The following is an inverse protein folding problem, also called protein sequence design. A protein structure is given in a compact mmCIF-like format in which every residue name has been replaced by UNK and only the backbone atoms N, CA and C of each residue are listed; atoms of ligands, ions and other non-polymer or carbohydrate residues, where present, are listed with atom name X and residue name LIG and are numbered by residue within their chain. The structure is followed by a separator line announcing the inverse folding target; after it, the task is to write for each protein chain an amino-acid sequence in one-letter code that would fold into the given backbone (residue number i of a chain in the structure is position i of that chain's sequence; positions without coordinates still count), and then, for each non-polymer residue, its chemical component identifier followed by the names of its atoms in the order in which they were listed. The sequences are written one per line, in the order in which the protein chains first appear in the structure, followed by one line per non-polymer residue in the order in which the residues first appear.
data_IF_121868315982
#
_entry.id   IF_121868315982
#
_cell.length_a   1.000
_cell.length_b   1.000
_cell.length_c   1.000
_cell.angle_alpha   90.00
_cell.angle_beta   90.00
_cell.angle_gamma   90.00
#
_symmetry.space_group_name_H-M   'P 1'
#
loop_
_entity.id
_entity.type
_entity.pdbx_description
1 polymer ?
#
# COMPACT_ATOMS: atom_id res chain seq x y z
N UNK A 1 -65.31 -28.17 -17.73
CA UNK A 1 -64.41 -27.43 -16.90
C UNK A 1 -62.95 -28.94 -16.64
N UNK A 2 -62.13 -28.23 -17.31
CA UNK A 2 -60.96 -29.61 -17.78
C UNK A 2 -59.55 -28.54 -16.68
N UNK A 3 -59.34 -29.55 -15.87
CA UNK A 3 -58.05 -28.55 -15.08
C UNK A 3 -56.83 -28.69 -15.07
N UNK A 4 -55.76 -27.62 -16.10
CA UNK A 4 -54.21 -28.11 -16.35
C UNK A 4 -53.11 -28.23 -15.56
N UNK A 5 -53.27 -28.97 -14.73
CA UNK A 5 -51.87 -29.30 -14.08
C UNK A 5 -50.65 -28.60 -14.63
N UNK A 6 -50.05 -27.64 -14.01
CA UNK A 6 -48.57 -26.67 -14.29
C UNK A 6 -47.50 -27.47 -13.41
N UNK A 7 -46.90 -28.65 -14.05
CA UNK A 7 -45.45 -29.24 -13.45
C UNK A 7 -44.47 -28.09 -13.75
N UNK A 8 -44.12 -27.55 -12.50
CA UNK A 8 -43.17 -26.54 -12.15
C UNK A 8 -41.38 -27.32 -12.05
N UNK A 9 -41.06 -27.41 -13.09
CA UNK A 9 -39.46 -28.45 -13.27
C UNK A 9 -38.96 -27.66 -12.60
N UNK A 10 -38.43 -27.72 -11.44
CA UNK A 10 -36.95 -27.50 -10.76
C UNK A 10 -35.62 -27.85 -11.42
N UNK A 11 -35.45 -26.60 -11.83
CA UNK A 11 -33.68 -26.99 -12.39
C UNK A 11 -33.09 -27.26 -11.40
N UNK A 12 -32.16 -28.02 -11.76
CA UNK A 12 -31.35 -28.59 -10.88
C UNK A 12 -29.39 -27.65 -10.42
N UNK A 13 -29.42 -27.25 -8.91
CA UNK A 13 -28.58 -26.25 -9.05
C UNK A 13 -27.25 -27.52 -9.62
N UNK A 14 -26.51 -26.27 -10.05
CA UNK A 14 -25.26 -26.95 -11.14
C UNK A 14 -24.32 -26.29 -9.82
N UNK A 15 -23.79 -28.09 -8.89
CA UNK A 15 -23.23 -28.05 -7.61
C UNK A 15 -21.68 -27.71 -8.42
N UNK A 16 -20.79 -26.95 -7.88
CA UNK A 16 -19.36 -26.98 -8.13
C UNK A 16 -18.52 -28.41 -8.40
N UNK A 17 -17.61 -28.61 -9.11
CA UNK A 17 -17.08 -29.34 -9.44
C UNK A 17 -16.42 -30.11 -8.08
N UNK A 18 -15.93 -31.46 -8.17
CA UNK A 18 -15.52 -32.10 -7.23
C UNK A 18 -13.97 -31.16 -6.31
N UNK A 19 -13.17 -31.46 -7.32
CA UNK A 19 -11.75 -30.67 -6.98
C UNK A 19 -12.00 -29.09 -6.22
N UNK A 20 -13.03 -28.11 -6.91
CA UNK A 20 -12.86 -26.90 -6.27
C UNK A 20 -13.46 -26.96 -4.96
N UNK A 21 -14.19 -27.92 -4.96
CA UNK A 21 -15.22 -27.70 -3.35
C UNK A 21 -13.70 -28.23 -2.19
N UNK A 22 -12.77 -29.22 -2.69
CA UNK A 22 -11.38 -29.98 -1.50
C UNK A 22 -10.67 -28.71 -2.27
N UNK A 23 -10.10 -27.89 -2.83
CA UNK A 23 -9.22 -26.63 -2.74
C UNK A 23 -9.70 -25.86 -1.79
N UNK A 24 -10.90 -25.78 -1.80
CA UNK A 24 -11.61 -24.43 -0.56
C UNK A 24 -11.57 -24.96 0.44
N UNK A 25 -11.86 -26.57 0.88
CA UNK A 25 -11.51 -26.60 2.12
C UNK A 25 -10.68 -27.00 2.57
N UNK A 26 -9.28 -27.08 1.78
CA UNK A 26 -7.72 -27.12 2.12
C UNK A 26 -7.38 -25.86 2.35
N UNK A 27 -8.30 -24.78 1.67
CA UNK A 27 -7.50 -23.28 1.61
C UNK A 27 -7.76 -22.94 3.30
N UNK A 28 -9.06 -23.35 3.67
CA UNK A 28 -9.77 -22.63 5.24
C UNK A 28 -9.32 -23.38 5.74
N UNK A 29 -8.74 -24.63 5.69
CA UNK A 29 -7.92 -25.11 6.59
C UNK A 29 -6.72 -24.77 7.14
N UNK A 30 -5.80 -24.82 5.63
CA UNK A 30 -4.83 -24.00 6.04
C UNK A 30 -4.68 -22.74 6.72
N UNK A 31 -5.28 -21.84 6.28
CA UNK A 31 -5.75 -20.35 6.83
C UNK A 31 -5.74 -20.68 8.00
N UNK A 32 -6.80 -21.07 8.73
CA UNK A 32 -7.11 -21.94 9.81
C UNK A 32 -5.71 -22.28 11.35
N UNK A 33 -5.14 -23.26 10.45
CA UNK A 33 -3.82 -23.66 10.70
C UNK A 33 -2.63 -22.39 11.32
N UNK A 34 -2.93 -21.83 9.82
CA UNK A 34 -1.50 -20.55 9.70
C UNK A 34 -2.30 -19.85 10.88
N UNK A 35 -2.99 -19.00 11.57
CA UNK A 35 -3.45 -18.36 12.25
C UNK A 35 -3.46 -19.03 13.98
N UNK A 36 -3.23 -20.19 13.85
CA UNK A 36 -3.25 -21.01 15.41
C UNK A 36 -1.71 -20.77 15.25
N UNK A 37 -0.68 -21.46 14.32
CA UNK A 37 0.52 -21.73 14.37
C UNK A 37 1.40 -20.34 14.67
N UNK A 38 1.16 -19.57 13.99
CA UNK A 38 1.41 -17.74 14.13
C UNK A 38 0.71 -16.81 14.94
N UNK A 39 -0.25 -16.86 15.75
CA UNK A 39 -1.01 -16.06 16.55
C UNK A 39 -0.51 -14.85 17.03
N UNK A 40 0.70 -14.83 16.74
CA UNK A 40 1.77 -13.36 17.15
C UNK A 40 1.53 -12.11 15.77
N UNK A 41 1.12 -13.37 14.47
CA UNK A 41 1.01 -12.12 13.02
C UNK A 41 -0.22 -11.92 12.93
N UNK A 42 -0.59 -10.80 12.34
CA UNK A 42 -2.34 -10.26 11.82
C UNK A 42 -1.86 -10.46 9.64
N UNK A 43 -2.20 -11.95 9.58
CA UNK A 43 -2.46 -12.01 8.45
C UNK A 43 -3.50 -11.38 7.33
N UNK A 44 -3.67 -11.61 6.45
CA UNK A 44 -4.43 -10.92 5.47
C UNK A 44 -4.55 -11.38 3.94
N UNK A 45 -5.29 -11.12 3.46
CA UNK A 45 -5.71 -11.81 1.71
C UNK A 45 -5.18 -13.04 1.53
N UNK A 46 -5.52 -14.38 2.62
CA UNK A 46 -5.16 -15.56 2.00
C UNK A 46 -5.40 -15.87 0.84
N UNK A 47 -4.43 -17.10 0.13
CA UNK A 47 -4.95 -17.21 -1.20
C UNK A 47 -4.05 -19.03 -1.55
N UNK A 48 -4.27 -19.44 -2.74
CA UNK A 48 -3.81 -20.10 -3.45
C UNK A 48 -2.29 -19.22 -3.53
N UNK A 49 -0.50 -19.84 -3.46
CA UNK A 49 0.24 -18.97 -3.89
C UNK A 49 0.12 -19.49 -5.67
N UNK A 50 1.18 -18.72 -6.59
CA UNK A 50 1.05 -18.93 -7.69
C UNK A 50 2.25 -19.94 -8.16
N UNK A 51 2.75 -20.82 -6.90
CA UNK A 51 3.43 -22.10 -7.42
C UNK A 51 1.87 -23.36 -7.32
N UNK A 52 2.25 -24.45 -8.04
CA UNK A 52 1.91 -25.34 -8.31
C UNK A 52 1.84 -26.40 -6.65
N UNK A 53 0.95 -26.45 -6.44
CA UNK A 53 1.23 -27.59 -5.17
C UNK A 53 0.26 -26.98 -3.71
N UNK A 54 1.11 -27.54 -2.65
CA UNK A 54 0.19 -27.27 -1.28
C UNK A 54 0.64 -26.04 -0.62
N UNK A 55 1.07 -24.71 -2.00
CA UNK A 55 1.73 -23.86 -0.73
C UNK A 55 0.60 -22.95 -1.03
N UNK A 56 0.20 -21.76 0.28
CA UNK A 56 -0.56 -20.46 0.29
C UNK A 56 0.45 -19.57 0.38
N UNK A 57 -0.68 -18.56 -0.30
CA UNK A 57 0.00 -17.27 -0.02
C UNK A 57 -0.59 -16.43 1.14
N UNK A 58 -0.32 -15.42 1.68
CA UNK A 58 -0.98 -14.38 2.56
C UNK A 58 -0.01 -12.88 2.73
N UNK A 59 -0.82 -11.87 3.16
CA UNK A 59 -0.13 -10.64 3.68
C UNK A 59 -0.40 -10.65 4.97
N UNK A 60 1.09 -10.12 5.40
CA UNK A 60 1.49 -9.43 6.46
C UNK A 60 2.28 -8.23 7.10
N UNK A 61 1.76 -7.32 7.45
CA UNK A 61 2.62 -6.07 7.62
C UNK A 61 2.77 -5.36 6.33
N UNK A 62 2.20 -5.57 4.78
CA UNK A 62 2.06 -4.90 3.97
C UNK A 62 2.96 -5.94 2.95
N UNK A 63 3.55 -6.76 3.64
CA UNK A 63 4.48 -8.02 2.78
C UNK A 63 3.75 -9.48 2.10
N UNK A 64 3.90 -10.28 1.06
CA UNK A 64 3.35 -11.57 0.77
C UNK A 64 4.41 -12.03 1.16
N UNK A 65 3.53 -13.20 2.07
CA UNK A 65 4.48 -14.22 2.55
C UNK A 65 3.86 -15.90 2.16
N UNK A 66 4.60 -17.08 1.96
CA UNK A 66 4.09 -18.31 1.84
C UNK A 66 3.86 -19.17 3.04
N UNK A 67 2.86 -20.19 3.21
CA UNK A 67 2.43 -21.02 3.96
C UNK A 67 2.38 -22.49 3.33
N UNK A 68 3.31 -23.53 3.59
CA UNK A 68 3.36 -24.33 4.04
C UNK A 68 2.67 -25.13 4.53
N UNK A 69 1.20 -25.62 4.30
CA UNK A 69 0.48 -26.70 5.76
C UNK A 69 1.14 -27.70 5.91
N UNK A 70 1.61 -28.43 4.89
CA UNK A 70 1.82 -29.90 5.52
C UNK A 70 3.49 -30.05 6.44
N UNK A 71 4.25 -28.97 6.60
CA UNK A 71 5.28 -28.69 7.06
C UNK A 71 5.22 -27.80 8.15
N UNK A 72 4.07 -27.13 8.36
CA UNK A 72 3.44 -25.71 8.99
C UNK A 72 4.63 -24.82 9.16
N UNK A 73 4.99 -24.79 7.54
CA UNK A 73 6.40 -23.79 8.14
C UNK A 73 5.53 -22.20 7.18
N UNK A 74 6.04 -20.99 7.86
CA UNK A 74 6.38 -19.79 6.83
C UNK A 74 7.58 -19.40 6.03
N UNK A 75 7.37 -19.09 4.92
CA UNK A 75 8.59 -18.76 4.45
C UNK A 75 8.72 -17.24 4.04
N UNK A 76 9.73 -16.51 4.10
CA UNK A 76 9.70 -15.22 3.57
C UNK A 76 10.41 -15.31 1.95
N UNK A 77 9.93 -15.56 1.19
CA UNK A 77 10.48 -15.63 -0.46
C UNK A 77 10.19 -14.72 -1.58
N UNK A 78 10.93 -14.74 -2.59
CA UNK A 78 10.29 -14.13 -3.53
C UNK A 78 10.28 -14.78 -4.21
N UNK A 79 9.32 -15.30 -4.99
CA UNK A 79 8.69 -16.37 -6.39
C UNK A 79 9.55 -15.64 -7.51
N UNK A 80 10.42 -15.93 -8.79
CA UNK A 80 10.15 -15.96 -9.81
C UNK A 80 9.72 -16.65 -11.07
N UNK A 81 9.20 -16.32 -12.31
CA UNK A 81 8.81 -17.12 -13.28
C UNK A 81 9.98 -17.64 -14.04
N UNK A 82 9.81 -18.41 -14.65
CA UNK A 82 11.03 -19.11 -16.02
C UNK A 82 11.23 -18.11 -16.48
N UNK A 83 10.65 -17.03 -17.13
CA UNK A 83 10.81 -15.66 -17.93
C UNK A 83 11.45 -14.62 -16.86
N UNK A 84 11.76 -14.68 -15.64
CA UNK A 84 12.07 -13.71 -14.51
C UNK A 84 11.25 -12.95 -14.11
N UNK A 85 9.85 -13.08 -14.23
CA UNK A 85 9.13 -12.13 -13.66
C UNK A 85 8.63 -12.44 -12.03
N UNK A 86 8.66 -11.48 -11.33
CA UNK A 86 8.89 -11.26 -9.91
C UNK A 86 7.11 -11.45 -9.70
N UNK A 87 6.57 -12.80 -9.59
CA UNK A 87 5.40 -12.50 -9.25
C UNK A 87 4.92 -12.59 -8.00
N UNK A 88 5.93 -12.81 -6.81
CA UNK A 88 5.77 -12.19 -5.20
C UNK A 88 5.12 -10.52 -5.51
N UNK A 89 6.05 -9.49 -6.09
CA UNK A 89 5.90 -8.32 -6.42
C UNK A 89 4.23 -7.84 -7.13
N UNK A 90 4.04 -8.63 -8.29
CA UNK A 90 2.58 -8.83 -8.70
C UNK A 90 1.34 -9.04 -7.69
N UNK A 91 1.55 -9.91 -6.97
CA UNK A 91 0.64 -10.11 -5.49
C UNK A 91 0.88 -8.86 -4.94
N UNK A 92 1.90 -8.55 -4.38
CA UNK A 92 2.33 -7.29 -3.48
C UNK A 92 1.13 -6.42 -4.35
N UNK A 93 1.21 -5.99 -5.89
CA UNK A 93 0.83 -4.65 -6.44
C UNK A 93 -0.68 -5.04 -6.49
N UNK A 94 -1.55 -6.47 -6.80
CA UNK A 94 -2.36 -6.39 -6.36
C UNK A 94 -3.39 -6.37 -5.77
N UNK A 95 -2.53 -6.79 -4.43
CA UNK A 95 -3.05 -6.58 -3.14
C UNK A 95 -2.87 -4.94 -2.55
N UNK A 96 -1.57 -4.44 -3.08
CA UNK A 96 -2.05 -2.68 -2.80
C UNK A 96 -3.40 -1.88 -3.72
N UNK A 97 -3.13 -2.02 -4.91
CA UNK A 97 -4.39 -1.75 -5.78
C UNK A 97 -5.63 -2.00 -5.20
N UNK A 98 -5.81 -3.21 -4.77
CA UNK A 98 -7.22 -3.58 -3.96
C UNK A 98 -7.64 -2.76 -2.93
N UNK A 99 -6.72 -2.36 -2.11
CA UNK A 99 -6.75 -1.66 -1.07
C UNK A 99 -6.41 0.06 -0.97
N UNK A 100 -6.58 0.84 -2.09
CA UNK A 100 -6.24 2.13 -2.55
C UNK A 100 -7.68 2.63 -2.40
N UNK A 101 -8.88 1.97 -2.60
CA UNK A 101 -10.06 2.74 -2.21
C UNK A 101 -9.93 3.03 -0.67
N UNK A 102 -9.73 2.20 0.51
CA UNK A 102 -9.57 2.46 1.84
C UNK A 102 -9.13 4.31 2.11
N UNK A 103 -8.08 4.76 0.65
CA UNK A 103 -7.27 6.27 0.65
C UNK A 103 -8.72 6.79 0.82
N UNK A 104 -9.04 7.94 1.51
CA UNK A 104 -9.52 9.33 1.19
C UNK A 104 -8.29 10.19 0.91
N UNK A 105 -8.29 10.79 -0.48
CA UNK A 105 -7.35 11.88 -0.84
C UNK A 105 -7.92 13.11 -0.28
N UNK A 106 -8.61 13.38 0.71
CA UNK A 106 -9.38 14.71 1.26
C UNK A 106 -8.55 14.55 2.57
N UNK A 107 -8.01 13.82 3.19
CA UNK A 107 -6.73 13.59 4.42
C UNK A 107 -6.11 14.00 3.92
N UNK A 108 -5.01 13.53 2.95
CA UNK A 108 -3.93 13.49 2.22
C UNK A 108 -3.31 15.00 2.47
N UNK A 109 -2.14 15.07 2.91
CA UNK A 109 -1.21 16.47 2.41
C UNK A 109 -0.84 15.89 1.19
N UNK A 110 -0.99 17.22 0.03
CA UNK A 110 -0.89 17.37 -1.20
C UNK A 110 -0.07 18.29 -1.37
N UNK A 111 1.46 18.12 -1.99
CA UNK A 111 2.75 18.76 -2.61
C UNK A 111 2.78 18.48 -4.20
N UNK A 112 3.16 19.65 -4.35
CA UNK A 112 3.60 19.53 -6.09
C UNK A 112 2.37 20.33 -6.91
N UNK A 113 3.01 20.09 -8.15
CA UNK A 113 1.64 20.67 -9.21
C UNK A 113 0.52 20.18 -9.09
N UNK A 114 -0.26 20.87 -9.15
CA UNK A 114 -1.86 19.45 -9.61
C UNK A 114 -1.96 18.55 -10.72
N UNK A 115 -1.35 19.21 -12.14
CA UNK A 115 -1.46 18.74 -13.31
C UNK A 115 -0.27 17.27 -13.14
N UNK A 116 0.62 17.03 -12.19
CA UNK A 116 1.58 16.58 -12.28
C UNK A 116 1.29 15.01 -11.98
N UNK A 117 2.38 13.79 -12.32
CA UNK A 117 2.44 12.77 -11.97
C UNK A 117 2.08 12.35 -10.66
N UNK A 118 0.80 11.47 -10.50
CA UNK A 118 0.44 11.62 -9.27
C UNK A 118 1.22 10.12 -8.42
N UNK A 119 2.10 10.61 -7.35
CA UNK A 119 2.19 9.61 -5.96
C UNK A 119 1.63 9.25 -4.93
N UNK A 120 1.54 8.36 -4.46
CA UNK A 120 0.67 7.94 -2.96
C UNK A 120 2.09 7.69 -2.33
N UNK A 121 2.19 8.11 -1.39
CA UNK A 121 3.96 8.36 -0.51
C UNK A 121 3.34 8.18 0.62
N UNK A 122 3.34 7.38 1.56
CA UNK A 122 3.73 6.88 3.09
C UNK A 122 5.07 7.08 3.58
N UNK A 123 4.93 8.38 4.75
CA UNK A 123 6.32 8.93 5.17
C UNK A 123 6.24 9.22 6.28
N UNK A 124 7.59 9.70 7.06
CA UNK A 124 7.97 9.91 8.09
C UNK A 124 8.94 11.11 8.28
N UNK A 125 8.76 12.27 9.06
CA UNK A 125 9.48 13.29 9.33
C UNK A 125 11.10 12.78 9.76
N UNK A 126 11.14 11.80 10.52
CA UNK A 126 12.19 11.62 11.05
C UNK A 126 12.84 10.13 10.40
N UNK A 127 12.09 9.90 9.63
CA UNK A 127 13.12 8.73 8.85
C UNK A 127 13.95 9.76 7.64
N UNK A 128 15.44 8.77 8.04
CA UNK A 128 16.16 9.28 6.94
C UNK A 128 16.36 9.40 5.87
N UNK A 129 15.69 8.12 5.39
CA UNK A 129 15.00 7.60 3.63
C UNK A 129 14.26 8.78 3.24
N UNK A 130 13.19 8.66 4.03
CA UNK A 130 11.80 9.89 3.66
C UNK A 130 12.85 11.44 3.57
N UNK A 131 13.48 11.69 4.45
CA UNK A 131 14.03 12.90 4.35
C UNK A 131 15.27 13.03 2.55
N UNK A 132 15.65 12.07 2.36
CA UNK A 132 16.63 11.44 1.28
C UNK A 132 15.45 11.43 0.09
N UNK A 133 14.71 10.86 0.07
CA UNK A 133 13.72 10.92 -1.14
C UNK A 133 12.70 12.36 -1.31
N UNK A 134 12.50 13.23 0.05
CA UNK A 134 12.35 14.54 -0.63
C UNK A 134 13.42 15.21 -1.09
N UNK A 135 14.10 15.41 -1.17
CA UNK A 135 15.41 16.07 -1.24
C UNK A 135 15.67 15.09 -3.18
N UNK A 136 15.33 14.07 -3.47
CA UNK A 136 15.56 13.35 -4.27
C UNK A 136 13.91 14.13 -5.51
N UNK A 137 12.51 13.84 -4.82
CA UNK A 137 11.83 15.12 -5.68
C UNK A 137 11.99 16.28 -5.84
N UNK A 138 12.80 17.15 -4.83
CA UNK A 138 13.43 18.20 -5.37
C UNK A 138 14.04 18.16 -6.46
N UNK A 139 15.49 17.74 -6.62
CA UNK A 139 15.83 17.28 -7.65
C UNK A 139 15.35 17.15 -8.75
N UNK A 140 14.57 16.46 -9.00
CA UNK A 140 13.43 15.79 -9.82
C UNK A 140 12.71 16.78 -10.84
N UNK A 141 12.28 17.65 -9.61
CA UNK A 141 11.06 18.58 -9.73
C UNK A 141 12.20 20.03 -10.83
N UNK A 142 13.34 20.14 -10.16
CA UNK A 142 14.48 21.16 -10.94
C UNK A 142 14.72 20.65 -12.32
N UNK A 143 14.70 19.52 -12.59
CA UNK A 143 14.89 18.67 -14.02
C UNK A 143 13.76 19.45 -14.76
N UNK A 144 12.47 19.75 -14.38
CA UNK A 144 11.35 19.58 -14.92
C UNK A 144 10.70 18.17 -14.67
N UNK A 145 10.91 17.19 -14.21
CA UNK A 145 10.11 16.33 -13.95
C UNK A 145 9.12 16.32 -12.39
N UNK A 146 8.73 17.05 -12.36
CA UNK A 146 7.71 17.48 -10.83
C UNK A 146 6.51 16.43 -10.67
N UNK A 147 6.48 16.01 -9.52
CA UNK A 147 5.15 14.89 -9.04
C UNK A 147 4.16 15.41 -8.28
N UNK A 148 3.14 14.98 -8.40
CA UNK A 148 2.22 15.72 -7.15
C UNK A 148 2.34 14.46 -6.32
N UNK A 149 2.33 14.52 -5.54
CA UNK A 149 2.63 13.74 -4.08
C UNK A 149 1.36 14.04 -2.90
N UNK A 150 0.46 12.70 -2.90
CA UNK A 150 -0.54 12.52 -2.02
C UNK A 150 0.24 12.07 -1.15
N UNK A 151 0.29 12.34 0.09
CA UNK A 151 1.58 12.06 1.57
C UNK A 151 0.33 11.56 2.62
N UNK A 152 0.71 10.46 3.33
CA UNK A 152 0.16 10.00 4.09
C UNK A 152 1.29 9.76 5.09
N UNK A 153 1.25 10.35 6.37
CA UNK A 153 2.54 10.34 7.63
C UNK A 153 2.07 9.42 8.61
N UNK A 154 3.42 8.44 8.31
CA UNK A 154 3.19 6.95 9.33
C UNK A 154 3.96 7.61 10.40
N UNK A 155 2.97 7.68 11.89
CA UNK A 155 3.29 8.07 12.97
C UNK A 155 3.67 7.24 14.40
N UNK A 156 4.14 5.91 13.58
CA UNK A 156 3.87 5.34 14.56
C UNK A 156 6.12 4.24 14.60
N UNK A 157 6.52 4.71 13.89
CA UNK A 157 8.17 4.73 13.84
C UNK A 157 8.90 4.89 14.63
N UNK A 158 9.16 6.63 14.74
CA UNK A 158 9.56 7.41 15.39
C UNK A 158 8.61 8.33 16.56
N UNK A 159 9.84 8.47 17.63
CA UNK A 159 8.57 9.32 18.97
C UNK A 159 7.81 10.91 18.56
N UNK A 160 8.79 11.61 17.95
CA UNK A 160 8.35 12.81 17.13
C UNK A 160 7.59 12.64 16.02
N UNK A 161 7.57 11.90 15.02
CA UNK A 161 6.69 11.94 13.63
C UNK A 161 5.66 12.35 13.94
N UNK A 162 4.32 11.64 14.98
CA UNK A 162 2.99 12.09 14.92
C UNK A 162 2.96 13.95 15.43
N UNK A 163 4.11 14.39 16.18
CA UNK A 163 4.16 15.65 16.54
C UNK A 163 4.27 16.63 15.32
N UNK A 164 5.35 15.91 14.77
CA UNK A 164 5.55 17.14 13.25
C UNK A 164 4.76 16.40 12.02
N UNK A 165 4.01 15.43 12.19
CA UNK A 165 3.27 15.72 11.19
C UNK A 165 2.28 16.56 11.44
N UNK A 166 1.63 16.44 13.16
CA UNK A 166 0.64 17.55 13.33
C UNK A 166 0.76 18.99 13.33
N UNK A 167 1.96 19.32 13.10
CA UNK A 167 2.75 20.70 13.02
C UNK A 167 2.60 20.91 11.18
N UNK A 168 3.33 20.14 10.16
CA UNK A 168 2.80 20.02 9.03
C UNK A 168 1.44 20.49 8.69
N UNK A 169 0.09 19.60 9.08
CA UNK A 169 -0.93 19.53 8.75
C UNK A 169 -1.68 20.79 9.53
N UNK A 170 -1.33 21.38 10.68
CA UNK A 170 -1.86 22.35 10.94
C UNK A 170 -1.44 24.05 10.73
N UNK A 171 -0.21 23.37 9.73
CA UNK A 171 0.46 25.27 9.15
C UNK A 171 -0.37 25.95 8.51
N UNK A 172 -0.81 26.71 8.45
CA UNK A 172 -1.40 28.23 6.95
C UNK A 172 -0.95 27.48 5.38
N UNK A 173 0.71 27.62 5.60
CA UNK A 173 0.76 26.43 4.26
C UNK A 173 1.80 25.64 4.72
N UNK A 174 1.03 24.14 4.44
CA UNK A 174 1.25 23.45 4.96
C UNK A 174 2.92 22.63 3.75
N UNK A 175 2.73 23.17 2.80
CA UNK A 175 3.87 22.59 1.89
C UNK A 175 5.00 23.08 2.25
N UNK A 176 4.80 24.60 2.57
CA UNK A 176 6.35 24.82 3.47
C UNK A 176 6.96 24.16 4.90
N UNK A 177 5.64 24.30 5.74
CA UNK A 177 6.01 23.56 6.78
C UNK A 177 6.21 22.09 6.59
N UNK A 178 6.40 21.42 5.97
CA UNK A 178 6.42 20.11 5.30
C UNK A 178 8.22 20.00 4.60
N UNK A 179 8.33 21.10 3.49
CA UNK A 179 9.81 21.28 3.37
C UNK A 179 10.85 21.40 4.46
N UNK A 180 10.20 22.51 5.54
CA UNK A 180 11.41 23.11 6.17
C UNK A 180 11.38 21.84 7.15
N UNK A 181 10.35 21.24 7.60
CA UNK A 181 10.38 19.83 8.87
C UNK A 181 11.25 18.91 8.07
N UNK A 182 11.62 18.19 6.92
CA UNK A 182 11.96 17.40 6.10
C UNK A 182 13.47 17.60 5.94
N UNK A 183 13.62 19.59 5.60
CA UNK A 183 15.07 19.80 6.04
C UNK A 183 15.48 20.08 7.68
N UNK A 184 15.08 19.79 8.42
CA UNK A 184 15.67 19.66 9.66
C UNK A 184 15.02 20.49 10.11
N UNK A 185 14.35 21.12 10.19
CA UNK A 185 14.14 23.21 10.25
C UNK A 185 12.84 23.45 11.12
N UNK A 186 12.02 22.54 11.22
CA UNK A 186 10.24 22.61 11.53
C UNK A 186 10.54 24.02 12.68
N UNK A 187 9.31 24.92 12.52
CA UNK A 187 9.45 26.08 13.20
C UNK A 187 9.31 25.93 14.67
N UNK A 188 9.83 26.52 15.64
CA UNK A 188 9.24 26.00 17.34
C UNK A 188 8.69 26.99 17.84
N UNK A 189 7.67 27.54 18.74
CA UNK A 189 7.46 25.89 19.37
C UNK A 189 6.54 24.81 17.99
N UNK A 190 6.02 23.43 17.69
CA UNK A 190 5.22 22.77 16.96
C UNK A 190 4.11 23.89 16.77
N UNK A 191 3.27 23.67 16.01
CA UNK A 191 1.52 24.26 15.64
C UNK A 191 0.85 22.48 16.23
N UNK A 192 0.11 23.39 16.59
CA UNK A 192 -0.98 22.14 17.74
C UNK A 192 -2.65 22.53 16.76
N UNK A 193 -3.36 21.99 16.74
CA UNK A 193 -4.70 22.13 16.29
C UNK A 193 -5.31 20.88 15.98
N UNK A 194 -6.98 21.08 16.19
CA UNK A 194 -7.99 19.75 16.79
C UNK A 194 -7.85 18.81 15.23
N UNK A 195 -7.80 19.84 14.14
CA UNK A 195 -7.85 19.48 12.57
C UNK A 195 -6.97 18.39 12.13
N UNK A 196 -5.42 19.06 12.60
CA UNK A 196 -4.10 18.19 12.71
C UNK A 196 -3.91 17.10 13.12
N UNK A 197 -4.40 17.19 14.33
CA UNK A 197 -4.42 15.74 15.08
C UNK A 197 -5.27 14.84 14.49
N UNK A 198 -6.86 15.24 14.45
CA UNK A 198 -7.64 14.27 13.56
C UNK A 198 -6.99 13.46 12.19
N UNK A 199 -6.30 14.79 11.68
CA UNK A 199 -6.08 14.17 10.05
C UNK A 199 -4.53 12.85 10.42
N UNK A 200 -4.14 13.39 11.42
CA UNK A 200 -2.41 12.58 12.17
C UNK A 200 -3.27 10.68 12.48
N UNK A 201 -4.56 11.12 13.16
CA UNK A 201 -5.37 9.82 13.31
C UNK A 201 -6.26 9.14 12.19
N UNK A 202 -6.53 10.20 11.09
CA UNK A 202 -6.80 9.63 9.74
C UNK A 202 -5.86 8.85 8.74
N UNK A 203 -4.64 9.50 8.89
CA UNK A 203 -3.53 8.81 8.42
C UNK A 203 -2.86 7.50 8.88
N UNK A 204 -3.03 7.20 10.26
CA UNK A 204 -2.79 6.24 11.06
C UNK A 204 -3.58 4.93 10.52
N UNK A 205 -5.38 5.05 10.50
CA UNK A 205 -5.70 4.64 9.58
C UNK A 205 -5.56 4.26 8.46
N UNK A 206 -5.16 5.03 7.70
CA UNK A 206 -4.84 4.60 6.34
C UNK A 206 -3.72 4.00 6.19
N UNK A 207 -2.31 4.44 6.80
CA UNK A 207 -1.51 3.07 6.91
C UNK A 207 -1.72 1.44 7.61
N UNK A 208 -2.69 1.30 8.36
CA UNK A 208 -2.84 0.33 9.23
C UNK A 208 -3.51 -0.35 7.81
N UNK A 209 -4.73 0.65 7.31
CA UNK A 209 -5.79 -0.26 6.24
C UNK A 209 -4.89 -0.67 5.08
N UNK A 210 -3.87 -0.40 4.37
CA UNK A 210 -3.03 -0.33 3.63
C UNK A 210 -1.88 -1.77 3.97
N UNK A 211 -1.67 -1.75 5.34
CA UNK A 211 -0.56 -2.21 5.48
C UNK A 211 0.69 -2.00 5.75
N UNK A 212 0.92 -0.98 6.01
CA UNK A 212 2.81 -0.31 5.53
C UNK A 212 2.88 -0.67 6.72
N UNK A 213 4.36 -1.11 6.61
CA UNK A 213 5.10 -1.63 7.78
C UNK A 213 7.02 -0.49 8.02
N UNK A 214 6.96 0.05 6.91
CA UNK A 214 8.13 0.90 6.93
C UNK A 214 7.70 1.86 5.75
N UNK A 215 8.47 3.20 6.09
CA UNK A 215 9.00 4.05 5.28
C UNK A 215 10.44 4.48 4.45
N UNK A 216 10.44 4.93 3.52
CA UNK A 216 8.87 5.40 2.99
C UNK A 216 8.49 4.64 2.35
N UNK A 217 7.32 4.39 1.79
CA UNK A 217 6.81 3.35 1.08
C UNK A 217 6.17 4.01 -0.11
N UNK A 218 6.03 3.90 -1.26
CA UNK A 218 5.08 4.57 -2.50
C UNK A 218 4.54 3.68 -2.97
N UNK A 219 3.61 4.04 -3.95
CA UNK A 219 2.20 3.63 -5.05
C UNK A 219 2.31 4.36 -6.11
N UNK A 220 3.22 4.05 -7.25
CA UNK A 220 3.43 4.69 -8.27
C UNK A 220 2.51 3.69 -9.48
N UNK A 221 1.07 4.44 -9.76
CA UNK A 221 0.37 3.61 -10.73
C UNK A 221 -0.13 2.25 -10.49
N UNK A 222 -0.06 1.82 -8.87
CA UNK A 222 -0.53 0.84 -8.73
C UNK A 222 0.02 0.20 -8.47
N UNK A 223 1.77 0.23 -8.61
CA UNK A 223 3.09 -0.10 -8.37
C UNK A 223 3.66 -0.36 -6.94
N UNK A 224 3.61 -0.99 -6.04
CA UNK A 224 3.69 -0.70 -4.24
C UNK A 224 5.12 -0.30 -4.24
N UNK A 225 6.28 -0.08 -3.91
CA UNK A 225 7.76 0.22 -3.97
C UNK A 225 8.06 0.84 -2.54
N UNK A 226 8.67 0.02 -1.80
CA UNK A 226 8.74 -0.25 -0.20
C UNK A 226 10.48 0.33 0.09
N UNK A 227 10.53 1.02 0.61
CA UNK A 227 12.12 2.26 0.97
C UNK A 227 11.83 3.01 -0.42
N UNK A 228 13.43 3.46 -0.22
CA UNK A 228 13.63 4.62 -1.42
C UNK A 228 14.54 3.97 -2.25
N UNK A 229 13.85 3.30 -3.59
CA UNK A 229 14.49 2.59 -4.37
C UNK A 229 14.72 3.89 -5.95
N UNK A 230 15.83 4.47 -5.43
CA UNK A 230 15.50 5.33 -6.93
C UNK A 230 15.57 4.65 -8.20
N UNK A 231 16.12 3.61 -8.25
CA UNK A 231 16.03 2.76 -9.63
C UNK A 231 14.91 2.97 -10.24
N UNK A 232 14.20 2.18 -9.70
CA UNK A 232 12.43 1.80 -9.54
C UNK A 232 11.89 3.05 -10.20
N UNK A 233 12.01 4.05 -8.73
CA UNK A 233 11.57 5.27 -9.54
C UNK A 233 11.58 5.94 -10.71
N UNK A 234 12.76 6.26 -10.95
CA UNK A 234 13.62 6.79 -12.15
C UNK A 234 12.76 5.79 -13.34
N UNK A 235 12.99 4.50 -13.23
CA UNK A 235 12.08 4.39 -14.29
C UNK A 235 10.48 3.63 -14.64
N UNK A 236 10.42 4.54 -13.63
CA UNK A 236 8.72 5.22 -13.76
C UNK A 236 8.25 6.56 -14.23
N UNK A 237 9.74 7.49 -13.58
CA UNK A 237 9.58 8.87 -14.27
C UNK A 237 9.89 8.60 -15.68
N UNK A 238 10.52 8.19 -15.78
CA UNK A 238 11.09 7.62 -17.66
C UNK A 238 9.93 7.50 -18.69
N UNK A 239 8.58 6.68 -17.78
CA UNK A 239 7.59 6.17 -18.82
C UNK A 239 6.78 7.31 -18.67
N UNK A 240 6.53 8.24 -17.69
CA UNK A 240 5.78 9.85 -17.69
C UNK A 240 5.96 10.48 -19.00
N UNK A 241 4.39 11.08 -19.31
CA UNK A 241 4.88 11.64 -20.62
C UNK A 241 5.39 13.18 -19.76
N UNK A 242 6.35 14.00 -20.62
CA UNK A 242 7.06 14.89 -20.80
C UNK A 242 6.04 16.13 -20.33
N UNK A 243 6.34 16.89 -19.24
CA UNK A 243 5.42 18.04 -18.47
C UNK A 243 5.77 19.01 -19.95
N UNK A 244 4.50 19.62 -20.26
CA UNK A 244 5.00 21.26 -21.00
C UNK A 244 5.67 21.94 -20.26
N UNK A 245 6.73 22.36 -20.65
CA UNK A 245 7.31 23.07 -20.50
C UNK A 245 6.64 24.10 -19.76
N UNK A 246 6.66 25.33 -18.54
CA UNK A 246 5.85 26.34 -18.35
C UNK A 246 5.54 27.38 -19.38
N UNK A 247 5.11 28.27 -19.88
CA UNK A 247 5.50 29.46 -20.55
C UNK A 247 6.62 30.50 -19.84
N UNK A 248 7.56 30.73 -20.72
CA UNK A 248 8.92 31.53 -19.87
C UNK A 248 8.36 33.30 -19.66
#
# INVERSE_FOLDING_TARGET
MTAALMLAAAAPALGQPPIEQDLAALAKSAEAQLHQSFANLAFEDFALSPVHGPLFQASAGGRILYYAPESDHLLFATIYDKNGFNLTALSQDAAARAKLKHLDPKEALLVGPPDAPLVIEFTDPDCPYCRALDRFWAAKAAEGKAVRRQIYFVSGIHPEAASKAEHILCAKDREAAFRATYAGEPSKPLNRCADGAARVEAHAKAVKSMGISGTPTLILDGQLISGFSQAEIEAWLARQRPQAKPPT
#
